data_IF_975447537066
#
_entry.id   IF_975447537066
#
_cell.length_a   1.000
_cell.length_b   1.000
_cell.length_c   1.000
_cell.angle_alpha   90.00
_cell.angle_beta   90.00
_cell.angle_gamma   90.00
#
_symmetry.space_group_name_H-M   'P 1'
#
loop_
_entity.id
_entity.type
_entity.pdbx_description
1 polymer ?
#
# COMPACT_ATOMS: atom_id res chain seq x y z
N UNK A 1 9.20 11.41 -0.69
CA UNK A 1 7.50 11.78 0.05
C UNK A 1 7.11 10.51 0.91
N UNK A 2 6.02 10.40 1.43
CA UNK A 2 5.78 9.61 2.03
C UNK A 2 4.56 8.89 1.08
N UNK A 3 4.55 7.70 0.66
CA UNK A 3 3.34 6.88 -0.25
C UNK A 3 2.89 5.83 0.55
N UNK A 4 1.78 5.76 0.64
CA UNK A 4 0.75 4.30 1.44
C UNK A 4 0.50 3.57 0.66
N UNK A 5 0.68 1.81 0.84
CA UNK A 5 -0.07 0.95 0.32
C UNK A 5 -0.78 -0.16 1.17
N UNK A 6 -1.88 -0.38 0.91
CA UNK A 6 -2.75 -1.18 1.84
C UNK A 6 -2.49 -2.30 1.45
N UNK A 7 -1.92 -3.31 2.19
CA UNK A 7 -1.70 -4.22 2.17
C UNK A 7 -2.52 -5.63 3.50
N UNK A 8 -2.58 -6.94 2.72
CA UNK A 8 -2.96 -8.00 3.51
C UNK A 8 -1.82 -8.12 4.71
N UNK A 9 -2.09 -8.10 5.63
CA UNK A 9 -1.19 -8.60 7.32
C UNK A 9 -0.86 -9.74 6.47
N UNK A 10 -1.06 -10.96 6.27
CA UNK A 10 -0.18 -12.08 6.06
C UNK A 10 0.90 -11.61 5.39
N UNK A 11 0.44 -11.19 3.70
CA UNK A 11 1.10 -10.98 2.88
C UNK A 11 2.36 -10.03 3.22
N UNK A 12 2.09 -8.96 4.19
CA UNK A 12 3.47 -8.30 4.60
C UNK A 12 3.89 -9.39 5.28
N UNK A 13 3.63 -10.19 6.60
CA UNK A 13 4.19 -11.20 7.45
C UNK A 13 5.33 -12.07 6.31
N UNK A 14 4.96 -12.33 5.37
CA UNK A 14 5.76 -13.36 4.37
C UNK A 14 6.08 -12.44 3.97
N UNK A 15 6.49 -11.46 3.11
CA UNK A 15 7.54 -10.03 2.78
C UNK A 15 8.68 -10.05 3.66
N UNK A 16 8.16 -10.09 5.03
CA UNK A 16 9.21 -9.61 5.75
C UNK A 16 10.48 -11.15 6.12
N UNK A 17 9.60 -12.14 5.38
CA UNK A 17 10.60 -13.42 5.79
C UNK A 17 11.47 -13.87 4.38
N UNK A 18 10.96 -13.05 3.05
CA UNK A 18 10.99 -13.66 1.68
C UNK A 18 11.99 -12.18 1.31
N UNK A 19 11.97 -11.19 2.26
CA UNK A 19 12.74 -9.99 1.77
C UNK A 19 12.12 -8.78 0.90
N UNK A 20 11.38 -8.94 0.33
CA UNK A 20 10.04 -8.51 -1.36
C UNK A 20 8.82 -8.78 -0.81
N UNK A 21 8.04 -7.73 -0.62
CA UNK A 21 6.82 -7.41 -1.11
C UNK A 21 6.10 -7.26 -2.61
N UNK A 22 5.26 -8.15 -3.14
CA UNK A 22 5.11 -8.22 -4.84
C UNK A 22 3.69 -8.29 -5.02
N UNK A 23 2.64 -8.19 -4.09
CA UNK A 23 1.26 -8.32 -4.25
C UNK A 23 1.18 -6.55 -5.07
N UNK A 24 0.58 -6.13 -5.99
CA UNK A 24 0.10 -4.83 -6.78
C UNK A 24 -1.30 -4.24 -6.14
N UNK A 25 -2.05 -5.03 -5.70
CA UNK A 25 -3.51 -4.50 -5.22
C UNK A 25 -4.51 -6.03 -4.56
N UNK A 26 -5.36 -5.65 -3.97
CA UNK A 26 -6.14 -7.31 -3.96
C UNK A 26 -6.49 -7.80 -4.97
N UNK A 27 -5.57 -9.46 -5.08
CA UNK A 27 -6.04 -9.90 -6.34
C UNK A 27 -5.18 -10.23 -7.41
N UNK A 28 -4.39 -9.46 -7.54
CA UNK A 28 -3.33 -9.00 -8.51
C UNK A 28 -1.58 -8.58 -7.83
N UNK A 29 -0.95 -9.01 -8.52
CA UNK A 29 0.70 -9.16 -8.16
C UNK A 29 1.53 -8.16 -8.79
N UNK A 30 2.41 -7.88 -8.64
CA UNK A 30 3.81 -7.08 -9.38
C UNK A 30 3.80 -7.83 -10.55
N UNK A 31 4.06 -8.62 -11.22
CA UNK A 31 3.89 -9.54 -12.20
C UNK A 31 2.78 -9.11 -13.44
N UNK A 32 1.84 -9.48 -12.41
CA UNK A 32 0.77 -9.49 -13.61
C UNK A 32 0.23 -8.14 -13.59
N UNK A 33 0.37 -6.72 -12.84
CA UNK A 33 0.14 -5.77 -13.55
C UNK A 33 1.06 -4.75 -13.76
N UNK A 34 2.35 -5.03 -13.53
CA UNK A 34 4.02 -4.55 -13.74
C UNK A 34 4.18 -3.67 -12.78
N UNK A 35 3.37 -2.80 -11.94
CA UNK A 35 4.01 -2.16 -10.65
C UNK A 35 2.76 -2.48 -9.81
N UNK A 36 3.39 -1.98 -8.64
CA UNK A 36 2.62 -1.84 -7.19
C UNK A 36 1.56 -0.37 -7.02
N UNK A 37 0.47 -0.59 -6.41
CA UNK A 37 -0.79 0.50 -6.56
C UNK A 37 -0.13 0.61 -5.13
N UNK A 38 0.00 2.56 -4.84
CA UNK A 38 0.33 3.23 -3.70
C UNK A 38 -0.54 4.42 -3.93
N UNK A 39 -0.77 4.59 -2.83
CA UNK A 39 -1.74 6.40 -2.27
C UNK A 39 -0.89 7.54 -2.24
N UNK A 40 -1.16 8.13 -1.83
CA UNK A 40 -1.15 9.84 -1.01
C UNK A 40 -2.30 9.81 0.19
N UNK A 41 -1.59 10.06 1.74
CA UNK A 41 -2.85 10.27 2.88
C UNK A 41 -3.90 10.57 2.49
N UNK A 42 -4.45 11.36 1.26
CA UNK A 42 -5.23 11.89 0.93
C UNK A 42 -6.28 10.72 -0.01
N UNK A 43 -5.81 9.94 -0.15
CA UNK A 43 -6.77 8.49 -1.25
C UNK A 43 -6.56 7.45 -0.47
N UNK A 44 -5.68 7.54 0.64
CA UNK A 44 -6.27 5.95 1.58
C UNK A 44 -7.73 5.68 1.56
N UNK A 45 -8.49 6.73 2.39
CA UNK A 45 -9.77 6.22 2.29
C UNK A 45 -10.62 5.79 1.33
N UNK A 46 -10.16 6.70 0.37
CA UNK A 46 -11.29 6.08 -0.80
C UNK A 46 -10.95 4.66 -1.78
N UNK A 47 -9.39 4.29 -1.73
CA UNK A 47 -9.08 3.26 -2.04
C UNK A 47 -9.23 2.11 -1.25
N UNK A 48 -9.07 2.21 -0.38
CA UNK A 48 -9.57 1.42 0.89
C UNK A 48 -10.86 0.79 0.88
N UNK A 49 -12.25 2.03 0.72
CA UNK A 49 -13.55 1.58 0.49
C UNK A 49 -13.73 0.78 -0.80
N UNK A 50 -13.02 1.25 -1.94
CA UNK A 50 -13.67 0.69 -3.18
C UNK A 50 -12.94 -0.90 -3.48
N UNK A 51 -11.76 -1.11 -2.70
CA UNK A 51 -10.81 -2.56 -3.17
C UNK A 51 -10.97 -3.36 -1.83
N UNK A 52 -11.46 -3.19 -0.95
CA UNK A 52 -10.90 -3.61 0.71
C UNK A 52 -12.02 -3.43 1.32
N UNK A 53 -12.97 -2.90 1.18
CA UNK A 53 -14.65 -2.79 2.20
C UNK A 53 -15.38 -3.96 2.13
N UNK A 54 -15.28 -4.81 1.39
CA UNK A 54 -15.65 -6.56 1.23
C UNK A 54 -14.89 -7.23 1.90
N UNK A 55 -13.31 -6.93 2.05
CA UNK A 55 -12.75 -7.91 2.87
C UNK A 55 -12.31 -8.11 3.95
N UNK A 56 -12.62 -9.44 4.50
CA UNK A 56 -12.71 -9.78 6.23
C UNK A 56 -10.88 -10.39 6.56
N UNK A 57 -10.49 -10.06 5.81
CA UNK A 57 -9.03 -10.42 6.05
C UNK A 57 -8.50 -8.73 6.62
N UNK A 58 -7.45 -9.64 7.64
CA UNK A 58 -6.33 -8.24 8.35
C UNK A 58 -5.77 -7.99 7.34
N UNK A 59 -5.96 -6.21 7.08
CA UNK A 59 -5.28 -5.23 6.61
C UNK A 59 -4.06 -4.74 7.78
N UNK A 60 -3.23 -3.99 6.89
CA UNK A 60 -2.15 -3.23 7.32
C UNK A 60 -2.16 -1.60 6.13
N UNK A 61 -1.75 -0.96 6.94
CA UNK A 61 -1.19 0.27 6.09
C UNK A 61 0.49 0.38 6.16
N UNK A 62 1.10 0.23 5.02
CA UNK A 62 2.69 0.52 4.98
C UNK A 62 3.20 1.92 5.09
N UNK A 63 3.65 2.75 5.20
CA UNK A 63 4.19 4.23 4.70
C UNK A 63 5.45 3.90 4.48
N UNK A 64 5.74 4.24 3.25
CA UNK A 64 6.76 4.07 2.53
C UNK A 64 7.58 5.54 1.97
N UNK A 65 8.91 5.31 2.18
CA UNK A 65 9.80 6.44 2.02
C UNK A 65 10.33 6.02 0.52
N UNK A 66 9.63 6.91 -0.46
CA UNK A 66 9.89 7.71 -2.29
C UNK A 66 10.76 7.32 -2.66
N UNK A 67 11.74 8.40 -1.64
CA UNK A 67 13.70 8.25 -1.71
C UNK A 67 14.30 7.04 -1.07
N UNK A 68 14.34 6.51 -0.58
CA UNK A 68 14.36 4.68 0.07
C UNK A 68 14.57 4.05 -1.23
N UNK A 69 13.47 4.07 -1.72
CA UNK A 69 12.82 3.03 -2.78
C UNK A 69 13.87 3.62 -4.03
N UNK A 70 13.41 4.82 -4.34
CA UNK A 70 14.29 5.16 -5.28
C UNK A 70 15.71 5.23 -5.68
N UNK A 71 16.13 5.09 -4.47
CA UNK A 71 17.59 5.34 -4.12
C UNK A 71 18.22 3.65 -4.25
N UNK A 72 16.93 2.61 -4.16
CA UNK A 72 17.37 1.07 -4.31
C UNK A 72 16.88 0.67 -5.78
N UNK A 73 16.72 1.67 -6.67
CA UNK A 73 16.33 1.32 -7.77
C UNK A 73 14.85 1.22 -8.22
N UNK A 74 13.99 0.92 -7.37
CA UNK A 74 12.80 0.97 -7.86
C UNK A 74 12.21 2.27 -7.85
N UNK A 75 11.50 2.69 -8.90
CA UNK A 75 11.13 3.99 -9.49
C UNK A 75 9.54 3.44 -9.17
N UNK A 76 9.27 5.24 -8.83
CA UNK A 76 7.79 5.50 -8.13
C UNK A 76 7.65 6.71 -9.10
N UNK A 77 6.46 6.86 -9.97
CA UNK A 77 5.82 7.33 -11.10
C UNK A 77 4.31 7.76 -10.21
N UNK A 78 4.32 9.26 -10.58
CA UNK A 78 2.57 9.95 -10.27
C UNK A 78 1.90 9.96 -12.01
N UNK A 79 0.95 8.91 -12.17
CA UNK A 79 0.25 8.28 -12.97
C UNK A 79 -1.57 8.18 -12.79
N UNK A 80 -1.61 8.74 -14.30
CA UNK A 80 -3.44 8.94 -13.91
C UNK A 80 -4.28 7.70 -14.02
N UNK A 81 -5.44 7.62 -12.15
CA UNK A 81 -5.78 6.77 -11.79
C UNK A 81 -7.63 6.83 -12.02
N UNK A 82 -8.00 8.16 -12.94
CA UNK A 82 -9.05 8.01 -13.08
C UNK A 82 -9.25 9.51 -12.76
N UNK A 83 -8.65 10.52 -13.44
CA UNK A 83 -8.66 12.11 -12.62
C UNK A 83 -8.05 12.31 -11.81
N UNK A 84 -7.42 11.66 -11.32
CA UNK A 84 -6.64 11.96 -10.16
C UNK A 84 -5.47 11.07 -10.23
N UNK A 85 -3.93 11.61 -9.90
CA UNK A 85 -2.63 10.95 -10.12
C UNK A 85 -2.47 10.07 -8.76
N UNK A 86 -2.14 8.91 -9.28
CA UNK A 86 -1.57 7.63 -7.77
C UNK A 86 -0.19 7.42 -8.00
N UNK A 87 0.89 7.29 -7.19
CA UNK A 87 1.81 6.58 -7.17
C UNK A 87 2.03 5.46 -7.74
N UNK A 88 2.82 4.82 -7.96
CA UNK A 88 2.69 3.16 -8.40
C UNK A 88 4.59 3.45 -8.50
N UNK A 89 4.85 2.29 -7.62
CA UNK A 89 6.03 1.72 -7.72
C UNK A 89 6.28 0.50 -8.52
N UNK A 90 7.29 0.65 -9.64
CA UNK A 90 7.50 -0.43 -10.56
C UNK A 90 8.54 -0.90 -9.94
N UNK A 91 8.50 -1.87 -9.11
CA UNK A 91 9.37 -2.57 -8.79
C UNK A 91 8.75 -2.99 -7.17
N UNK A 92 9.18 -4.46 -6.34
CA UNK A 92 8.76 -4.73 -5.15
C UNK A 92 8.93 -3.85 -3.88
N UNK A 93 8.06 -3.23 -3.30
CA UNK A 93 7.99 -3.09 -1.58
C UNK A 93 9.42 -4.13 -1.03
N UNK A 94 10.63 -3.44 -0.59
CA UNK A 94 11.49 -3.86 0.46
C UNK A 94 11.38 -3.01 1.54
N UNK A 95 11.31 -4.27 2.56
CA UNK A 95 11.53 -4.01 4.41
C UNK A 95 12.27 -2.41 4.89
N UNK A 96 13.24 -2.57 4.29
CA UNK A 96 13.99 -1.00 4.28
C UNK A 96 13.44 -0.01 3.96
N UNK A 97 11.97 -0.12 3.28
CA UNK A 97 11.52 0.87 2.04
C UNK A 97 10.36 1.76 3.47
N UNK A 98 9.82 0.60 4.35
CA UNK A 98 8.63 0.39 5.30
C UNK A 98 9.36 1.22 6.51
N UNK A 99 8.76 2.52 6.36
CA UNK A 99 9.02 3.40 7.86
C UNK A 99 7.93 2.92 9.04
N UNK A 100 6.76 3.00 8.79
CA UNK A 100 5.81 2.21 9.59
C UNK A 100 5.19 1.47 9.11
N UNK A 101 4.29 0.11 10.06
CA UNK A 101 3.48 -0.33 9.61
C UNK A 101 1.96 -0.16 10.94
N UNK A 102 1.21 0.14 10.29
CA UNK A 102 -0.27 0.54 10.71
C UNK A 102 -1.25 -0.72 11.02
N UNK A 103 -1.80 -1.28 12.06
CA UNK A 103 -3.12 -2.31 11.61
C UNK A 103 -3.98 -1.20 11.22
N UNK A 104 -5.50 -2.10 10.08
CA UNK A 104 -6.29 -0.89 9.44
C UNK A 104 -7.45 -2.02 9.39
N UNK A 105 -8.53 -1.18 9.86
CA UNK A 105 -9.57 -2.36 9.30
C UNK A 105 -10.70 -1.35 8.90
N UNK A 106 -12.29 -1.88 8.45
CA UNK A 106 -13.45 -0.64 8.59
C UNK A 106 -14.14 -0.97 9.96
N UNK A 107 -14.63 0.13 10.57
CA UNK A 107 -15.10 0.24 11.64
C UNK A 107 -16.54 -0.57 11.52
N UNK A 108 -17.51 0.05 12.33
CA UNK A 108 -19.11 -0.53 12.70
C UNK A 108 -19.51 0.28 11.79
N UNK A 109 -19.50 2.20 10.89
CA UNK A 109 -20.23 2.23 10.35
C UNK A 109 -19.34 2.26 8.65
N UNK A 110 -18.44 1.22 8.50
CA UNK A 110 -18.08 0.98 6.90
C UNK A 110 -16.67 1.95 7.23
N UNK A 111 -16.51 2.76 7.76
CA UNK A 111 -15.50 3.78 7.85
C UNK A 111 -13.31 2.92 7.82
N UNK A 112 -13.05 3.18 6.44
CA UNK A 112 -11.31 2.40 7.01
C UNK A 112 -10.45 3.21 8.13
N UNK A 113 -10.19 2.69 8.83
CA UNK A 113 -9.09 3.47 9.89
C UNK A 113 -7.79 3.17 10.04
N UNK A 114 -6.75 3.99 10.74
CA UNK A 114 -5.54 3.26 10.28
C UNK A 114 -5.27 3.44 12.67
N UNK A 115 -4.72 2.29 12.86
CA UNK A 115 -4.46 2.86 13.86
C UNK A 115 -2.93 3.52 14.17
N UNK A 116 -3.11 4.64 15.28
CA UNK A 116 -2.34 5.75 15.71
C UNK A 116 -1.96 6.44 14.56
N UNK A 117 -3.22 6.31 13.25
CA UNK A 117 -3.13 7.63 12.58
C UNK A 117 -5.04 8.55 13.24
N UNK A 118 -4.53 9.86 13.39
CA UNK A 118 -5.57 10.37 14.13
C UNK A 118 -6.28 11.05 12.71
N UNK A 119 -6.58 11.10 12.47
CA UNK A 119 -8.00 10.60 11.07
C UNK A 119 -8.04 12.75 11.78
#
# INVERSE_FOLDING_TARGET
MTIFHIAHAADWAAALRDGAYRVSSRGATLESTGFIHASTAAQLGAVATRFYADDSEPLVVLEIDEAAASESGVEVRLEDGGGELFPHLYGPILPVFVTRVSAARFDADGRFTVEGAMV
#
